data_IF_089389461118
#
_entry.id   IF_089389461118
#
_cell.length_a   1.000
_cell.length_b   1.000
_cell.length_c   1.000
_cell.angle_alpha   90.00
_cell.angle_beta   90.00
_cell.angle_gamma   90.00
#
_symmetry.space_group_name_H-M   'P 1'
#
loop_
_entity.id
_entity.type
_entity.pdbx_description
1 polymer ?
#
# COMPACT_ATOMS: atom_id res chain seq x y z
N UNK A 1 -0.36 5.44 9.39
CA UNK A 1 -1.02 4.43 8.94
C UNK A 1 -2.41 4.24 9.26
N UNK A 2 -3.36 4.60 10.22
CA UNK A 2 -4.86 4.41 10.04
C UNK A 2 -5.50 5.48 9.44
N UNK A 3 -4.79 7.03 9.97
CA UNK A 3 -4.84 7.86 9.31
C UNK A 3 -4.97 8.05 7.39
N UNK A 4 -3.73 6.98 6.92
CA UNK A 4 -3.52 6.99 5.38
C UNK A 4 -4.82 5.93 4.86
N UNK A 5 -4.77 4.62 5.20
CA UNK A 5 -5.62 3.92 4.89
C UNK A 5 -7.33 3.66 5.69
N UNK A 6 -7.51 3.98 7.43
CA UNK A 6 -8.40 3.46 7.83
C UNK A 6 -8.07 2.21 7.79
N UNK A 7 -7.42 1.42 8.03
CA UNK A 7 -7.31 0.33 8.88
C UNK A 7 -6.43 -0.16 10.03
N UNK A 8 -7.24 -0.71 11.11
CA UNK A 8 -6.76 -1.00 12.29
C UNK A 8 -5.41 -2.00 12.67
N UNK A 9 -4.37 -1.34 12.74
CA UNK A 9 -3.02 -2.06 12.95
C UNK A 9 -2.92 -2.86 14.04
N UNK A 10 -2.85 -4.21 13.88
CA UNK A 10 -2.63 -4.35 15.76
C UNK A 10 -0.73 -3.83 16.61
N UNK A 11 -1.15 -3.81 17.52
CA UNK A 11 0.38 -2.94 18.51
C UNK A 11 1.42 -3.87 17.71
N UNK A 12 2.84 -3.33 17.55
CA UNK A 12 3.96 -3.57 17.17
C UNK A 12 4.47 -4.49 18.08
N UNK A 13 5.06 -5.59 18.20
CA UNK A 13 6.27 -6.42 19.33
C UNK A 13 7.61 -6.35 18.47
N UNK A 14 8.44 -5.63 19.67
CA UNK A 14 9.81 -5.56 19.13
C UNK A 14 10.44 -6.67 20.12
N UNK A 15 11.14 -7.76 19.98
CA UNK A 15 11.82 -8.51 19.77
C UNK A 15 13.48 -8.32 19.46
N UNK A 16 13.93 -8.66 20.73
CA UNK A 16 15.77 -8.64 20.03
C UNK A 16 16.08 -9.92 20.10
N UNK A 17 16.47 -10.10 18.94
CA UNK A 17 17.43 -11.53 19.04
C UNK A 17 18.91 -11.52 18.41
N UNK A 18 19.89 -12.18 19.30
CA UNK A 18 21.21 -12.18 19.44
C UNK A 18 21.92 -12.42 18.25
N UNK A 19 20.89 -13.65 17.40
CA UNK A 19 21.65 -14.55 16.33
C UNK A 19 21.41 -13.74 14.75
N UNK A 20 20.89 -11.83 14.58
CA UNK A 20 21.09 -11.45 13.61
C UNK A 20 22.42 -10.76 13.92
N UNK A 21 23.10 -11.17 12.82
CA UNK A 21 24.30 -10.80 12.65
C UNK A 21 24.54 -8.86 11.99
N UNK A 22 25.27 -8.56 12.24
CA UNK A 22 25.42 -6.98 11.52
C UNK A 22 24.18 -6.18 11.62
N UNK A 23 23.61 -5.56 12.40
CA UNK A 23 22.72 -4.78 13.13
C UNK A 23 21.59 -4.75 12.00
N UNK A 24 21.75 -6.39 11.92
CA UNK A 24 20.17 -6.15 10.96
C UNK A 24 19.27 -6.38 12.12
N UNK A 25 17.96 -5.97 11.11
CA UNK A 25 16.58 -6.38 11.76
C UNK A 25 15.80 -6.77 10.34
N UNK A 26 14.72 -7.84 11.02
CA UNK A 26 13.77 -8.58 10.24
C UNK A 26 12.33 -7.99 10.78
N UNK A 27 11.51 -7.79 9.52
CA UNK A 27 9.97 -7.46 10.00
C UNK A 27 9.08 -8.38 9.51
N UNK A 28 8.32 -8.88 10.28
CA UNK A 28 7.91 -10.07 10.40
C UNK A 28 5.96 -10.23 10.73
N UNK A 29 5.30 -10.76 9.53
CA UNK A 29 3.86 -10.78 9.49
C UNK A 29 2.87 -12.18 9.77
N UNK A 30 2.36 -12.27 10.91
CA UNK A 30 1.80 -13.31 10.93
C UNK A 30 2.90 -14.68 11.48
N UNK A 31 4.27 -13.66 12.18
CA UNK A 31 4.99 -14.19 12.77
C UNK A 31 5.73 -14.82 11.23
N UNK A 32 5.54 -14.75 10.05
CA UNK A 32 6.41 -15.01 8.61
C UNK A 32 7.66 -13.44 8.46
N UNK A 33 8.72 -13.71 8.21
CA UNK A 33 9.54 -12.73 7.30
C UNK A 33 9.20 -12.56 6.68
N UNK A 34 9.04 -11.00 6.44
CA UNK A 34 8.62 -10.89 5.21
C UNK A 34 9.22 -9.12 4.83
N UNK A 35 10.58 -8.86 4.96
CA UNK A 35 11.06 -8.15 4.98
C UNK A 35 12.36 -7.92 6.00
N UNK A 36 13.33 -7.90 5.33
CA UNK A 36 14.30 -7.27 6.43
C UNK A 36 15.58 -6.03 6.07
N UNK A 37 16.38 -5.14 7.02
CA UNK A 37 16.98 -4.17 6.50
C UNK A 37 18.59 -4.65 8.09
N UNK A 38 19.43 -3.67 7.44
CA UNK A 38 20.32 -3.21 8.54
C UNK A 38 19.85 -1.81 8.98
N UNK A 39 20.18 -1.50 10.61
CA UNK A 39 20.58 -0.17 10.88
C UNK A 39 21.71 -0.26 10.83
N UNK A 40 21.99 1.24 10.62
CA UNK A 40 23.83 1.57 10.35
C UNK A 40 24.13 2.90 11.92
N UNK A 41 23.94 2.41 12.95
CA UNK A 41 24.09 3.83 14.08
C UNK A 41 24.94 4.82 13.59
N UNK A 42 25.97 4.25 13.08
CA UNK A 42 26.67 5.91 12.86
C UNK A 42 26.52 6.49 11.44
N UNK A 43 25.56 6.11 10.59
CA UNK A 43 25.26 6.22 9.35
C UNK A 43 23.62 6.97 9.12
N UNK A 44 23.45 7.84 8.33
CA UNK A 44 22.28 8.24 7.68
C UNK A 44 22.31 7.79 6.41
N UNK A 45 20.88 7.67 6.17
CA UNK A 45 20.39 7.17 5.13
C UNK A 45 20.16 8.59 3.97
N UNK A 46 20.47 9.05 3.23
CA UNK A 46 20.99 10.14 2.35
C UNK A 46 19.74 10.08 1.26
N UNK A 47 18.93 11.28 1.10
CA UNK A 47 17.60 11.18 -0.02
C UNK A 47 18.28 12.53 -1.19
N UNK A 48 19.29 12.31 -1.61
CA UNK A 48 19.98 12.83 -2.31
C UNK A 48 20.82 12.13 -3.52
N UNK A 49 20.96 12.61 -4.85
CA UNK A 49 21.63 11.59 -6.15
C UNK A 49 23.78 11.35 -5.65
N UNK A 50 24.03 10.79 -6.25
CA UNK A 50 25.22 10.04 -5.63
C UNK A 50 26.21 11.69 -6.56
N UNK A 51 26.00 11.76 -7.63
CA UNK A 51 26.67 13.11 -8.34
C UNK A 51 26.49 14.41 -7.13
N UNK A 52 25.59 14.44 -7.05
CA UNK A 52 25.51 16.02 -6.38
C UNK A 52 26.25 15.89 -4.71
N UNK A 53 26.20 14.70 -4.04
CA UNK A 53 27.00 13.83 -2.97
C UNK A 53 28.71 14.66 -3.25
N UNK A 54 28.67 13.88 -4.42
CA UNK A 54 30.38 13.95 -4.88
C UNK A 54 30.74 15.36 -4.89
N UNK A 55 29.73 16.48 -5.34
CA UNK A 55 30.33 17.49 -5.82
C UNK A 55 30.32 18.29 -4.68
N UNK A 56 29.11 18.26 -3.71
CA UNK A 56 29.45 18.67 -2.31
C UNK A 56 30.46 18.00 -1.43
N UNK A 57 31.49 17.25 -1.88
CA UNK A 57 32.61 16.29 -1.17
C UNK A 57 31.73 15.61 0.02
N UNK A 58 30.31 15.30 -0.14
CA UNK A 58 30.26 14.12 1.26
C UNK A 58 30.54 13.10 0.93
N UNK A 59 31.31 12.18 1.85
CA UNK A 59 31.80 10.77 1.53
C UNK A 59 30.63 10.02 1.65
N UNK A 60 30.28 9.32 1.09
CA UNK A 60 28.83 7.96 0.84
C UNK A 60 29.18 6.52 0.24
N UNK A 61 27.95 5.78 0.93
CA UNK A 61 28.26 4.56 1.01
C UNK A 61 27.10 4.00 -0.20
N UNK A 62 27.15 3.40 -0.97
CA UNK A 62 25.80 2.55 -1.44
C UNK A 62 25.77 1.14 -1.12
N UNK A 63 24.63 0.46 -0.32
CA UNK A 63 24.17 -0.88 -0.56
C UNK A 63 22.94 -1.32 -1.10
N UNK A 64 22.60 -2.64 -0.88
CA UNK A 64 21.60 -3.14 -1.38
C UNK A 64 20.80 -2.22 -1.55
N UNK A 65 19.64 -2.45 -2.31
CA UNK A 65 18.13 -1.60 -2.00
C UNK A 65 17.26 -2.61 -1.19
N UNK A 66 17.00 -1.74 -0.52
CA UNK A 66 15.82 -2.54 0.78
C UNK A 66 14.77 -1.70 0.93
N UNK A 67 14.62 -0.89 0.58
CA UNK A 67 13.28 0.29 0.70
C UNK A 67 12.97 0.18 -0.85
N UNK A 68 11.19 -0.03 -1.26
CA UNK A 68 11.02 0.27 -2.54
C UNK A 68 11.35 1.89 -3.33
N UNK A 69 11.73 1.73 -4.38
CA UNK A 69 11.53 3.37 -4.68
C UNK A 69 13.12 4.29 -4.42
N UNK A 70 13.62 3.37 -3.27
CA UNK A 70 14.78 4.13 -3.23
C UNK A 70 16.08 3.88 -3.44
N UNK A 71 17.27 4.51 -3.02
CA UNK A 71 18.35 4.18 -3.11
C UNK A 71 19.10 3.93 -1.61
N UNK A 72 19.87 2.97 -1.70
CA UNK A 72 20.73 2.72 -0.16
C UNK A 72 21.59 3.11 0.02
N UNK A 73 21.81 5.05 -0.17
CA UNK A 73 23.13 5.84 0.24
C UNK A 73 23.36 6.10 1.48
N UNK A 74 24.02 5.80 2.16
CA UNK A 74 24.81 5.78 3.40
C UNK A 74 25.80 7.30 3.89
N UNK A 75 26.05 8.30 4.29
CA UNK A 75 26.66 9.00 4.80
C UNK A 75 27.17 8.94 6.18
N UNK A 76 28.29 9.18 6.70
CA UNK A 76 28.65 9.39 7.67
C UNK A 76 27.73 10.24 8.83
N UNK A 77 27.49 9.83 10.13
CA UNK A 77 26.29 10.86 11.08
C UNK A 77 27.12 12.16 11.64
N UNK A 78 28.58 11.71 11.55
CA UNK A 78 29.22 12.86 11.95
C UNK A 78 28.96 14.09 11.17
N UNK A 79 28.72 14.09 9.68
CA UNK A 79 28.00 15.09 8.70
C UNK A 79 26.66 15.70 9.04
N UNK A 80 25.80 15.34 9.73
CA UNK A 80 24.28 15.48 10.18
C UNK A 80 24.12 17.24 9.64
N UNK A 81 24.81 17.55 10.53
CA UNK A 81 25.07 19.28 10.99
C UNK A 81 25.31 19.47 9.87
N UNK A 82 26.72 19.27 9.02
CA UNK A 82 26.50 19.88 7.89
C UNK A 82 25.54 19.64 6.22
N UNK A 83 24.68 18.49 6.21
CA UNK A 83 24.28 18.07 5.24
C UNK A 83 22.84 19.02 6.16
N UNK A 84 22.57 18.86 7.17
CA UNK A 84 21.39 20.09 7.23
C UNK A 84 21.19 21.77 6.59
N UNK A 85 22.47 21.71 7.23
CA UNK A 85 23.01 23.25 7.08
C UNK A 85 23.41 23.39 5.52
N UNK A 86 23.35 22.48 4.45
CA UNK A 86 23.72 22.66 3.38
C UNK A 86 21.97 22.42 2.44
N UNK A 87 20.97 22.04 3.44
CA UNK A 87 19.50 21.59 3.32
C UNK A 87 19.52 20.27 2.83
N UNK A 88 20.78 19.74 2.70
CA UNK A 88 20.80 17.71 2.17
C UNK A 88 19.83 16.80 2.97
N UNK A 89 18.34 16.37 2.12
CA UNK A 89 17.77 15.37 3.06
C UNK A 89 18.76 14.40 3.48
N UNK A 90 18.65 13.70 5.11
CA UNK A 90 18.80 12.23 5.12
C UNK A 90 17.45 11.90 5.99
N UNK A 91 17.80 10.71 6.41
CA UNK A 91 16.51 9.65 7.42
C UNK A 91 18.04 9.02 8.40
N UNK A 92 17.37 9.02 9.18
CA UNK A 92 18.38 8.93 11.24
C UNK A 92 18.03 7.06 11.20
N UNK A 93 18.52 6.04 11.58
CA UNK A 93 18.19 4.75 11.47
C UNK A 93 17.20 4.50 11.96
N UNK A 94 15.87 5.53 13.05
CA UNK A 94 14.79 5.29 13.63
C UNK A 94 13.62 5.67 12.70
N UNK A 95 14.01 6.69 11.71
CA UNK A 95 13.23 7.02 11.11
C UNK A 95 13.14 6.25 9.59
N UNK A 96 14.10 6.08 9.67
CA UNK A 96 14.42 4.79 8.45
C UNK A 96 13.45 3.87 8.72
N UNK A 97 13.69 3.01 9.90
CA UNK A 97 12.99 1.72 10.39
C UNK A 97 11.15 2.08 10.43
N UNK A 98 10.96 3.47 11.09
CA UNK A 98 9.62 3.62 10.97
C UNK A 98 9.49 3.62 9.55
N UNK A 99 10.21 4.38 8.34
CA UNK A 99 9.29 4.33 7.12
C UNK A 99 9.17 2.73 6.57
N UNK A 100 10.10 1.39 6.58
CA UNK A 100 10.33 0.74 6.53
C UNK A 100 8.49 -0.09 7.00
N UNK A 101 8.41 -0.10 8.49
CA UNK A 101 7.63 -0.49 8.86
C UNK A 101 6.74 -0.06 8.43
N UNK A 102 6.32 1.22 8.05
CA UNK A 102 5.01 1.58 7.40
C UNK A 102 5.13 1.35 5.97
N UNK A 103 5.90 0.96 4.97
CA UNK A 103 5.97 0.42 3.56
C UNK A 103 5.34 -0.87 3.94
N UNK A 104 6.09 -1.75 4.76
CA UNK A 104 5.64 -3.02 4.85
C UNK A 104 3.88 -3.09 5.44
N UNK A 105 3.59 -2.98 6.24
CA UNK A 105 2.06 -2.64 6.88
C UNK A 105 1.01 -2.30 5.71
N UNK A 106 1.60 -1.18 5.43
CA UNK A 106 0.34 -0.75 3.36
C UNK A 106 0.31 -1.83 2.39
N UNK A 107 1.60 -2.48 2.23
CA UNK A 107 1.57 -3.88 1.27
C UNK A 107 0.96 -5.23 1.78
N UNK A 108 0.94 -5.14 3.32
CA UNK A 108 0.45 -6.08 3.71
C UNK A 108 -0.80 -5.49 4.50
N UNK A 109 -1.52 -4.56 4.15
CA UNK A 109 -2.90 -3.69 4.88
C UNK A 109 -3.91 -5.00 4.33
N UNK A 110 -4.04 -5.53 3.36
CA UNK A 110 -4.93 -6.19 3.42
C UNK A 110 -5.10 -7.42 4.46
N UNK A 111 -3.92 -7.90 4.98
CA UNK A 111 -3.94 -9.63 5.91
C UNK A 111 -4.49 -8.67 7.08
N UNK A 112 -4.84 -7.39 7.19
CA UNK A 112 -5.49 -6.97 8.66
C UNK A 112 -6.41 -6.27 8.74
N UNK A 113 -7.50 -6.78 7.01
CA UNK A 113 -8.98 -6.34 7.31
C UNK A 113 -9.28 -7.86 7.23
N UNK A 114 -9.81 -8.38 8.53
CA UNK A 114 -10.79 -9.73 8.60
C UNK A 114 -12.26 -9.30 8.77
N UNK A 115 -13.05 -10.71 9.24
CA UNK A 115 -14.64 -10.12 9.66
C UNK A 115 -14.22 -9.58 11.15
N UNK A 116 -13.98 -9.78 11.74
CA UNK A 116 -14.00 -8.67 13.23
C UNK A 116 -13.00 -7.54 13.03
N UNK A 117 -12.63 -7.09 12.35
CA UNK A 117 -12.44 -5.63 11.95
C UNK A 117 -13.65 -4.97 11.06
N UNK A 118 -13.20 -5.89 10.11
CA UNK A 118 -14.99 -5.59 9.49
C UNK A 118 -15.98 -5.26 10.66
N UNK A 119 -15.90 -5.94 11.12
CA UNK A 119 -17.51 -5.72 12.26
C UNK A 119 -16.84 -4.64 13.37
N UNK A 120 -16.22 -4.46 13.55
CA UNK A 120 -16.08 -3.39 14.53
C UNK A 120 -16.18 -2.06 13.42
N UNK A 121 -15.44 -1.64 12.34
CA UNK A 121 -16.01 -0.57 11.42
C UNK A 121 -17.45 -0.68 11.60
N UNK A 122 -18.18 -1.68 10.96
CA UNK A 122 -19.80 -1.22 11.09
C UNK A 122 -20.42 -1.14 12.40
N UNK A 123 -19.76 -1.41 13.48
CA UNK A 123 -20.40 -1.23 14.99
C UNK A 123 -20.07 0.21 14.65
N UNK A 124 -18.65 0.59 14.70
CA UNK A 124 -18.57 2.52 15.06
C UNK A 124 -19.48 3.32 14.05
N UNK A 125 -19.86 2.22 12.48
CA UNK A 125 -20.79 3.13 11.86
C UNK A 125 -21.85 2.91 12.56
N UNK A 126 -22.61 1.92 13.03
CA UNK A 126 -23.86 2.08 13.42
C UNK A 126 -24.35 3.06 14.92
N UNK A 127 -22.85 3.48 15.10
CA UNK A 127 -23.29 4.68 16.63
C UNK A 127 -23.25 5.89 15.25
N UNK A 128 -22.73 5.93 14.12
CA UNK A 128 -22.86 7.58 13.39
C UNK A 128 -24.16 7.37 12.34
N UNK A 129 -24.18 6.41 11.81
CA UNK A 129 -25.46 6.01 10.99
C UNK A 129 -25.89 4.75 10.92
N UNK A 130 -26.90 4.16 11.72
CA UNK A 130 -27.17 3.46 12.38
C UNK A 130 -28.06 2.89 11.02
N UNK A 131 -29.04 4.05 10.15
CA UNK A 131 -29.75 3.31 9.38
C UNK A 131 -29.44 2.98 7.68
N UNK A 132 -27.50 3.42 7.59
CA UNK A 132 -26.85 2.79 6.71
C UNK A 132 -26.36 1.63 7.13
N UNK A 133 -25.87 1.22 8.35
CA UNK A 133 -25.47 0.09 8.73
C UNK A 133 -26.41 -1.13 8.83
N UNK A 134 -27.71 -0.82 8.96
CA UNK A 134 -28.67 -2.03 8.95
C UNK A 134 -29.26 -2.52 7.32
N UNK A 135 -29.00 -1.26 6.21
CA UNK A 135 -29.31 -1.68 5.49
C UNK A 135 -28.19 -2.31 4.35
N UNK A 136 -26.90 -2.20 4.58
CA UNK A 136 -25.72 -2.30 4.56
C UNK A 136 -25.86 -3.82 4.92
N UNK A 137 -26.05 -4.49 5.93
CA UNK A 137 -26.26 -5.82 6.92
C UNK A 137 -27.50 -6.66 6.32
N UNK A 138 -28.69 -6.01 5.70
CA UNK A 138 -29.30 -6.32 4.58
C UNK A 138 -29.12 -7.08 3.49
N UNK A 139 -28.16 -5.83 3.10
CA UNK A 139 -27.73 -6.36 1.23
C UNK A 139 -27.05 -7.23 1.19
N UNK A 140 -26.21 -7.70 2.14
CA UNK A 140 -25.05 -8.27 1.96
C UNK A 140 -24.14 -8.86 3.27
N UNK A 141 -23.83 -10.22 3.27
CA UNK A 141 -23.42 -10.55 4.83
C UNK A 141 -22.03 -10.32 4.57
N UNK A 142 -20.89 -9.88 6.21
CA UNK A 142 -20.60 -9.72 6.44
C UNK A 142 -19.13 -10.19 6.13
N UNK A 143 -19.07 -11.18 5.67
CA UNK A 143 -17.50 -11.71 4.47
C UNK A 143 -17.58 -11.25 3.95
N UNK A 144 -18.55 -10.95 2.51
CA UNK A 144 -18.64 -10.13 1.40
C UNK A 144 -17.74 -8.67 1.63
N UNK A 145 -18.42 -8.24 2.87
CA UNK A 145 -17.51 -6.84 3.47
C UNK A 145 -16.47 -6.80 3.37
N UNK A 146 -15.99 -7.78 4.20
CA UNK A 146 -14.57 -7.80 4.16
C UNK A 146 -13.52 -8.30 3.55
N UNK A 147 -14.52 -9.41 2.13
CA UNK A 147 -13.43 -9.06 0.95
C UNK A 147 -13.31 -7.85 0.39
N UNK A 148 -14.63 -7.12 -0.53
CA UNK A 148 -13.93 -6.15 -0.63
C UNK A 148 -13.37 -5.12 -0.21
N UNK A 149 -13.71 -4.93 0.74
CA UNK A 149 -12.38 -4.20 1.80
C UNK A 149 -11.31 -4.57 1.71
N UNK A 150 -11.04 -5.39 1.80
CA UNK A 150 -9.57 -6.18 1.58
C UNK A 150 -9.08 -5.94 0.29
N UNK A 151 -9.97 -5.73 -0.66
CA UNK A 151 -9.56 -5.98 -2.30
C UNK A 151 -9.17 -4.15 -2.34
N UNK A 152 -9.54 -3.55 -1.73
CA UNK A 152 -9.83 -2.11 -1.57
C UNK A 152 -8.54 -1.29 -0.72
N UNK A 153 -8.37 -2.06 -0.10
CA UNK A 153 -6.86 -1.42 0.69
C UNK A 153 -5.74 -2.00 0.32
N UNK A 154 -5.78 -3.25 0.09
CA UNK A 154 -4.66 -4.27 -1.54
C UNK A 154 -4.16 -3.40 -2.61
N UNK A 155 -5.31 -2.11 -2.94
CA UNK A 155 -4.70 -1.07 -4.09
C UNK A 155 -4.40 0.20 -3.04
N UNK A 156 -4.04 0.03 -1.93
CA UNK A 156 -3.33 1.02 -0.87
C UNK A 156 -4.40 2.48 -0.85
N UNK A 157 -6.10 1.50 -1.55
CA UNK A 157 -6.98 2.53 -1.41
C UNK A 157 -7.82 3.37 0.48
N UNK A 158 -7.99 3.91 0.70
CA UNK A 158 -8.14 4.23 2.10
C UNK A 158 -10.11 3.89 2.34
N UNK A 159 -9.92 2.87 2.97
CA UNK A 159 -11.43 2.84 3.88
C UNK A 159 -12.05 3.69 4.77
N UNK A 160 -11.38 4.70 4.67
CA UNK A 160 -11.74 5.43 6.39
C UNK A 160 -12.87 6.39 6.03
N UNK A 161 -13.11 6.71 4.38
CA UNK A 161 -15.00 7.42 4.41
C UNK A 161 -15.54 5.82 3.61
N UNK A 162 -15.87 5.55 5.42
CA UNK A 162 -16.65 4.68 5.56
C UNK A 162 -18.08 4.62 5.07
N UNK A 163 -18.79 5.84 5.19
CA UNK A 163 -19.83 5.50 4.89
C UNK A 163 -20.01 5.87 2.72
N UNK A 164 -19.09 6.80 2.37
CA UNK A 164 -19.21 6.70 1.23
C UNK A 164 -18.96 5.02 0.32
N UNK A 165 -18.14 4.59 1.02
CA UNK A 165 -17.76 2.89 0.69
C UNK A 165 -18.99 1.55 0.67
N UNK A 166 -19.94 2.75 1.86
CA UNK A 166 -21.27 1.62 2.40
C UNK A 166 -22.73 1.88 1.73
N UNK A 167 -22.45 2.99 1.19
CA UNK A 167 -23.87 3.52 0.38
C UNK A 167 -23.25 2.82 -1.29
N UNK A 168 -22.06 3.13 -1.88
CA UNK A 168 -22.07 2.73 -2.90
C UNK A 168 -22.19 0.37 -2.75
N UNK A 169 -21.80 0.04 -1.58
CA UNK A 169 -22.31 -1.32 -1.49
C UNK A 169 -24.15 -1.10 -1.18
N UNK A 170 -25.03 -0.73 -0.85
CA UNK A 170 -26.34 -0.66 -0.72
C UNK A 170 -26.69 -0.68 -1.96
N UNK A 171 -26.14 0.92 -3.00
CA UNK A 171 -26.64 0.83 -4.37
C UNK A 171 -26.38 -0.64 -5.29
N UNK A 172 -25.31 -0.97 -5.14
CA UNK A 172 -25.01 -2.07 -6.07
C UNK A 172 -25.10 -3.11 -5.40
N UNK A 173 -25.23 -3.83 -4.17
CA UNK A 173 -25.08 -5.07 -3.69
C UNK A 173 -26.72 -5.70 -3.69
N UNK A 174 -28.01 -5.26 -4.37
CA UNK A 174 -28.73 -6.00 -4.86
C UNK A 174 -28.94 -6.00 -6.14
N UNK A 175 -28.03 -5.79 -6.96
CA UNK A 175 -27.92 -5.52 -8.12
C UNK A 175 -26.57 -6.85 -9.11
N UNK A 176 -25.62 -6.55 -7.98
CA UNK A 176 -24.55 -7.28 -8.56
C UNK A 176 -24.14 -8.17 -7.12
N UNK A 177 -23.66 -9.27 -7.22
CA UNK A 177 -22.92 -9.91 -6.31
C UNK A 177 -21.75 -10.73 -6.21
N UNK A 178 -20.91 -9.94 -7.54
CA UNK A 178 -19.21 -10.08 -7.43
C UNK A 178 -18.72 -9.51 -6.46
N UNK A 179 -17.68 -10.22 -5.38
CA UNK A 179 -17.14 -9.21 -5.07
C UNK A 179 -16.00 -8.11 -6.04
N UNK A 180 -15.72 -9.07 -6.87
CA UNK A 180 -14.70 -8.13 -7.90
C UNK A 180 -15.73 -6.55 -8.13
N UNK A 181 -16.85 -7.02 -9.22
CA UNK A 181 -17.33 -5.72 -9.25
C UNK A 181 -17.89 -4.93 -8.69
N UNK A 182 -18.32 -5.61 -6.94
CA UNK A 182 -18.55 -4.17 -6.17
C UNK A 182 -17.82 -3.64 -6.00
N UNK A 183 -16.09 -3.96 -5.80
CA UNK A 183 -15.10 -3.39 -5.48
C UNK A 183 -14.76 -2.63 -6.78
N UNK A 184 -14.85 -2.64 -7.97
CA UNK A 184 -14.75 -1.51 -8.51
C UNK A 184 -16.00 -0.10 -8.61
N UNK A 185 -17.28 -0.66 -8.43
CA UNK A 185 -18.39 0.31 -7.84
C UNK A 185 -17.67 1.09 -6.49
N UNK A 186 -17.55 0.51 -5.77
CA UNK A 186 -16.77 1.25 -4.45
C UNK A 186 -15.48 2.10 -4.74
N UNK A 187 -14.93 2.06 -5.61
CA UNK A 187 -13.66 2.41 -6.54
C UNK A 187 -14.01 4.02 -7.25
N UNK A 188 -15.07 3.76 -8.31
CA UNK A 188 -16.35 4.94 -8.72
C UNK A 188 -16.85 5.98 -7.52
N UNK A 189 -16.87 5.11 -7.01
CA UNK A 189 -17.38 5.94 -5.68
C UNK A 189 -16.34 6.83 -4.79
N UNK A 190 -15.20 6.88 -4.48
CA UNK A 190 -14.14 6.97 -4.07
C UNK A 190 -13.25 7.85 -5.40
N UNK A 191 -13.92 7.82 -6.56
CA UNK A 191 -12.66 8.80 -7.36
C UNK A 191 -12.39 9.81 -7.02
N UNK A 192 -12.55 10.73 -5.77
CA UNK A 192 -12.22 11.90 -5.78
C UNK A 192 -11.27 11.53 -4.58
N UNK A 193 -11.09 10.76 -3.89
CA UNK A 193 -10.20 10.40 -3.21
C UNK A 193 -8.90 9.93 -3.91
N UNK A 194 -9.30 9.00 -4.89
CA UNK A 194 -8.52 8.05 -5.43
C UNK A 194 -7.81 9.54 -6.61
N UNK A 195 -8.73 10.09 -6.84
CA UNK A 195 -7.61 11.39 -8.04
C UNK A 195 -6.73 12.38 -7.24
N UNK A 196 -7.55 12.59 -6.02
CA UNK A 196 -6.43 13.70 -5.34
C UNK A 196 -5.44 12.52 -4.76
N UNK A 197 -4.98 11.32 -4.44
CA UNK A 197 -4.16 10.72 -3.86
C UNK A 197 -3.14 10.99 -5.15
N UNK A 198 -3.70 10.07 -6.40
CA UNK A 198 -2.10 9.87 -7.34
C UNK A 198 -1.77 10.68 -8.29
N UNK A 199 -2.45 12.48 -7.67
CA UNK A 199 -2.56 13.57 -8.56
C UNK A 199 -1.28 13.97 -7.66
N UNK A 200 -0.85 13.75 -6.01
CA UNK A 200 -0.44 14.69 -5.34
C UNK A 200 -1.12 15.54 -4.98
N UNK A 201 -2.39 15.84 -4.67
CA UNK A 201 -2.79 17.56 -4.52
C UNK A 201 -2.65 18.35 -6.36
N UNK A 202 -1.69 17.52 -6.89
CA UNK A 202 -1.90 18.61 -8.32
C UNK A 202 -3.18 18.75 -9.68
N UNK A 203 -3.38 19.44 -9.93
CA UNK A 203 -4.42 19.68 -11.03
C UNK A 203 -3.96 18.86 -12.34
N UNK A 204 -3.02 18.10 -12.18
CA UNK A 204 -2.71 17.15 -13.23
C UNK A 204 -2.49 15.52 -12.42
N UNK A 205 -2.64 14.40 -13.62
CA UNK A 205 -2.43 13.04 -12.71
C UNK A 205 -1.71 12.49 -14.13
N UNK A 206 -0.62 12.29 -13.90
CA UNK A 206 0.43 11.75 -14.59
C UNK A 206 0.42 10.64 -14.64
N UNK A 207 -0.33 10.02 -16.10
CA UNK A 207 -0.63 8.22 -15.96
C UNK A 207 0.16 7.86 -17.58
N UNK A 208 0.56 6.22 -17.29
CA UNK A 208 1.01 5.86 -18.54
C UNK A 208 -0.74 5.12 -19.07
N UNK A 209 -0.55 5.08 -20.47
CA UNK A 209 -1.26 4.83 -20.89
C UNK A 209 -1.03 3.48 -21.73
N UNK A 210 -1.97 2.70 -21.40
CA UNK A 210 -1.77 1.09 -22.72
C UNK A 210 -2.17 1.46 -24.01
N UNK A 211 -1.23 0.54 -24.78
CA UNK A 211 -1.97 0.64 -26.38
C UNK A 211 -2.59 -0.12 -26.53
N UNK A 212 -3.63 0.39 -27.80
CA UNK A 212 -4.86 -0.10 -27.97
C UNK A 212 -4.49 -2.06 -28.39
N UNK A 213 -3.69 -2.01 -29.23
CA UNK A 213 -3.02 -3.51 -29.22
C UNK A 213 -3.14 -4.16 -27.92
N UNK A 214 -2.42 -3.27 -26.81
CA UNK A 214 -2.67 -4.57 -25.64
C UNK A 214 -3.87 -4.69 -24.95
N UNK A 215 -4.70 -3.34 -25.03
CA UNK A 215 -6.19 -3.75 -24.88
C UNK A 215 -6.48 -4.10 -25.38
N UNK A 216 -6.74 -4.68 -26.90
CA UNK A 216 -7.60 -5.51 -27.52
C UNK A 216 -7.11 -6.59 -26.65
N UNK A 217 -5.37 -6.93 -26.62
CA UNK A 217 -5.29 -8.36 -26.20
C UNK A 217 -6.05 -9.12 -25.28
N UNK A 218 -5.70 -8.09 -24.21
CA UNK A 218 -6.77 -7.86 -22.26
C UNK A 218 -8.06 -8.73 -22.88
N UNK A 219 -8.74 -8.07 -23.49
CA UNK A 219 -10.24 -8.16 -23.58
C UNK A 219 -10.40 -9.51 -24.48
N UNK A 220 -9.93 -9.68 -25.75
CA UNK A 220 -9.86 -10.87 -26.26
C UNK A 220 -9.54 -12.13 -25.31
N UNK A 221 -8.65 -12.33 -24.05
CA UNK A 221 -8.04 -12.91 -23.45
C UNK A 221 -9.08 -13.63 -21.95
N UNK A 222 -10.27 -12.34 -21.88
CA UNK A 222 -11.48 -12.21 -20.50
C UNK A 222 -11.64 -13.76 -21.06
N UNK A 223 -11.92 -14.60 -20.05
CA UNK A 223 -13.13 -15.90 -19.95
C UNK A 223 -14.25 -15.51 -19.16
N UNK A 224 -15.27 -15.93 -19.27
CA UNK A 224 -16.48 -15.71 -17.90
C UNK A 224 -16.57 -17.16 -17.70
N UNK A 225 -16.42 -17.37 -16.87
CA UNK A 225 -16.81 -18.70 -15.74
C UNK A 225 -18.11 -18.42 -15.05
N UNK A 226 -18.87 -19.66 -14.06
CA UNK A 226 -19.64 -19.38 -13.34
C UNK A 226 -19.12 -19.39 -12.00
N UNK A 227 -18.02 -18.65 -11.73
CA UNK A 227 -16.72 -18.54 -10.69
C UNK A 227 -15.68 -17.15 -10.88
N UNK A 228 -16.60 -16.54 -11.82
CA UNK A 228 -16.10 -14.86 -12.23
C UNK A 228 -15.22 -14.96 -13.58
N UNK A 229 -15.03 -13.81 -13.57
CA UNK A 229 -14.11 -13.27 -14.74
C UNK A 229 -12.64 -14.12 -14.32
N UNK A 230 -11.76 -14.21 -15.92
CA UNK A 230 -10.34 -14.62 -15.46
C UNK A 230 -9.33 -14.25 -16.69
N UNK A 231 -8.22 -13.95 -16.38
CA UNK A 231 -7.64 -13.79 -17.63
C UNK A 231 -6.53 -14.60 -18.21
N UNK A 232 -7.28 -15.06 -19.43
CA UNK A 232 -6.60 -16.55 -20.18
C UNK A 232 -5.50 -15.84 -21.31
N UNK A 233 -4.26 -15.21 -20.93
CA UNK A 233 -3.22 -14.89 -21.55
C UNK A 233 -2.27 -15.78 -22.07
N UNK A 234 -1.78 -16.73 -22.68
CA UNK A 234 -0.41 -17.12 -23.13
C UNK A 234 0.41 -16.60 -22.99
N UNK A 235 1.23 -17.74 -21.78
CA UNK A 235 2.28 -17.19 -20.82
C UNK A 235 3.09 -16.75 -21.80
N UNK A 236 3.82 -16.54 -23.16
CA UNK A 236 4.85 -16.44 -24.14
C UNK A 236 4.13 -14.28 -24.29
N UNK A 237 2.88 -14.29 -24.37
CA UNK A 237 1.82 -13.17 -24.95
C UNK A 237 2.26 -11.91 -23.52
N UNK A 238 2.06 -13.11 -22.05
CA UNK A 238 2.43 -12.11 -20.63
C UNK A 238 3.42 -11.36 -20.96
N UNK A 239 4.79 -12.01 -20.79
CA UNK A 239 5.90 -12.24 -21.14
C UNK A 239 6.73 -10.95 -21.65
N UNK A 240 5.58 -10.59 -22.82
CA UNK A 240 6.12 -9.53 -23.69
C UNK A 240 5.65 -8.17 -23.60
N UNK A 241 4.71 -8.53 -23.17
CA UNK A 241 3.72 -6.95 -22.63
C UNK A 241 4.55 -6.25 -21.25
N UNK A 242 5.49 -6.92 -20.61
CA UNK A 242 5.94 -6.42 -19.57
C UNK A 242 7.37 -6.32 -19.65
N UNK A 243 7.82 -5.46 -19.59
CA UNK A 243 9.18 -4.90 -19.35
C UNK A 243 9.69 -5.41 -18.06
N UNK A 244 10.91 -6.30 -17.69
CA UNK A 244 12.05 -6.21 -16.81
C UNK A 244 11.90 -4.91 -15.59
#
# INVERSE_FOLDING_TARGET
MYYDLGVVFPGLQLRFNEQLQGEAYAILVGEVPVSQGRLRPEHLLVRESPENLTALQIPFEKDAKFLPNLESIWAPASLGATMTKAGIPFLEPTQMLSYHIAYVLRKHAAEFVGIQETRAILTEMESKFPELAKEVARVMPIHKIAEILQRIVSEEISIRNVRAVMEALVDWGQKEKDPVLLAEYVRMALKRFISHKFSAGQNMLPAYLLSPAIEDQVRTAIRQTSGGSYLALEPAAARRSWPR
#
